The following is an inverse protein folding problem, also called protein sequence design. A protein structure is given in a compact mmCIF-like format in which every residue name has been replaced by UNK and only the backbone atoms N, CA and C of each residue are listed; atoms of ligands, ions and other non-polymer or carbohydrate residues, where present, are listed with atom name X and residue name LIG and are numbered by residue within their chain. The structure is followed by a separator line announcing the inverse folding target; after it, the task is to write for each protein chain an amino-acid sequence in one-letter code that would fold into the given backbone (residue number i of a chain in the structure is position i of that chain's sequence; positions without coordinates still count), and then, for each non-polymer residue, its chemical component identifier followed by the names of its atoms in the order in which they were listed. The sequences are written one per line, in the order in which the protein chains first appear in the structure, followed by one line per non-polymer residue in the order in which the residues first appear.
data_IF_991777479201
#
_entry.id   IF_991777479201
#
_cell.length_a   1.000
_cell.length_b   1.000
_cell.length_c   1.000
_cell.angle_alpha   90.00
_cell.angle_beta   90.00
_cell.angle_gamma   90.00
#
_symmetry.space_group_name_H-M   'P 1'
#
loop_
_entity.id
_entity.type
_entity.pdbx_description
1 polymer ?
#
# COMPACT_ATOMS: atom_id res chain seq x y z
N UNK A 1 -21.47 17.56 -3.11
CA UNK A 1 -20.13 17.37 -3.54
C UNK A 1 -19.80 16.81 -4.96
N UNK A 2 -19.09 17.78 -5.66
CA UNK A 2 -18.88 18.16 -7.30
C UNK A 2 -17.22 17.93 -6.83
N UNK A 3 -17.07 16.55 -7.51
CA UNK A 3 -15.52 16.02 -7.74
C UNK A 3 -15.27 16.30 -9.32
N UNK A 4 -14.21 16.87 -9.73
CA UNK A 4 -13.21 16.58 -11.30
C UNK A 4 -11.99 16.37 -11.01
N UNK A 5 -11.84 15.59 -11.66
CA UNK A 5 -10.66 15.08 -12.28
C UNK A 5 -10.52 15.45 -13.96
N UNK A 6 -8.97 16.24 -14.18
CA UNK A 6 -8.60 16.38 -15.60
C UNK A 6 -7.41 15.34 -15.62
N UNK A 7 -7.42 14.41 -16.91
CA UNK A 7 -6.54 13.76 -17.15
C UNK A 7 -5.77 14.29 -18.11
N UNK A 8 -3.98 14.42 -18.59
CA UNK A 8 -3.37 14.96 -19.57
C UNK A 8 -2.21 13.42 -19.91
N UNK A 9 -2.13 13.51 -21.61
CA UNK A 9 -1.20 12.84 -21.85
C UNK A 9 -1.22 11.28 -21.52
N UNK A 10 -2.38 10.91 -21.13
CA UNK A 10 -2.98 9.25 -21.06
C UNK A 10 -2.62 8.71 -22.33
N UNK A 11 -1.92 7.39 -22.22
CA UNK A 11 -1.56 6.54 -23.28
C UNK A 11 -1.97 5.06 -22.55
N UNK A 12 -2.87 4.78 -23.42
CA UNK A 12 -3.19 3.08 -22.90
C UNK A 12 -2.80 1.91 -24.20
N UNK A 13 -2.27 1.32 -23.65
CA UNK A 13 -1.69 -0.23 -25.01
C UNK A 13 -1.99 -1.55 -23.98
N UNK A 14 -2.58 -2.08 -25.02
CA UNK A 14 -3.42 -3.53 -24.72
C UNK A 14 -2.94 -4.22 -25.60
N UNK A 15 -2.23 -5.30 -25.04
CA UNK A 15 -2.05 -6.65 -25.66
C UNK A 15 -2.05 -7.89 -25.40
N UNK A 16 -2.28 -8.78 -26.10
CA UNK A 16 -2.66 -9.73 -25.92
C UNK A 16 -3.22 -10.80 -26.56
N UNK A 17 -3.76 -12.32 -26.30
CA UNK A 17 -3.76 -13.54 -27.35
C UNK A 17 -5.52 -13.61 -26.57
N UNK A 18 -6.25 -13.19 -27.16
CA UNK A 18 -8.05 -14.09 -26.72
C UNK A 18 -8.18 -15.49 -27.52
N UNK A 19 -8.09 -16.22 -26.80
CA UNK A 19 -8.93 -18.00 -27.07
C UNK A 19 -10.07 -17.67 -26.66
N UNK A 20 -11.25 -18.61 -27.01
CA UNK A 20 -12.07 -18.74 -26.30
C UNK A 20 -12.55 -19.51 -24.95
N UNK A 21 -11.55 -19.97 -24.40
CA UNK A 21 -11.10 -20.10 -23.03
C UNK A 21 -10.10 -19.80 -22.53
N UNK A 22 -9.08 -19.17 -23.14
CA UNK A 22 -7.85 -18.66 -21.69
C UNK A 22 -7.76 -17.06 -22.89
N UNK A 23 -7.46 -16.37 -21.98
CA UNK A 23 -6.78 -15.08 -22.44
C UNK A 23 -5.44 -14.66 -21.69
N UNK A 24 -4.77 -14.05 -22.83
CA UNK A 24 -3.42 -13.34 -22.20
C UNK A 24 -3.74 -12.32 -22.55
N UNK A 25 -3.03 -11.00 -21.18
CA UNK A 25 -3.49 -9.95 -21.34
C UNK A 25 -1.96 -8.95 -20.87
N UNK A 26 -1.43 -7.70 -22.01
CA UNK A 26 -1.03 -7.40 -21.15
C UNK A 26 -1.39 -5.77 -21.12
N UNK A 27 -1.57 -4.89 -20.00
CA UNK A 27 -2.00 -4.05 -20.36
C UNK A 27 -1.12 -2.89 -19.77
N UNK A 28 -0.83 -1.87 -20.82
CA UNK A 28 0.39 -0.36 -19.84
C UNK A 28 -0.74 0.64 -20.15
N UNK A 29 -0.98 1.35 -18.83
CA UNK A 29 -2.14 2.69 -18.45
C UNK A 29 -0.68 3.77 -18.00
N UNK A 30 -0.46 4.87 -18.70
CA UNK A 30 0.25 5.88 -18.58
C UNK A 30 -0.82 7.25 -18.26
N UNK A 31 -0.78 8.39 -17.13
CA UNK A 31 -1.38 9.52 -17.14
C UNK A 31 0.02 10.30 -16.47
N UNK A 32 0.43 11.52 -17.68
CA UNK A 32 1.49 12.29 -17.69
C UNK A 32 1.20 13.61 -16.49
N UNK A 33 -0.06 13.46 -16.35
CA UNK A 33 -0.73 14.33 -15.27
C UNK A 33 -2.29 14.36 -14.93
N UNK A 34 -2.83 14.25 -13.75
CA UNK A 34 -4.00 14.32 -13.35
C UNK A 34 -3.70 15.27 -12.02
N UNK A 35 -5.13 15.77 -12.26
CA UNK A 35 -5.76 17.38 -11.55
C UNK A 35 -6.89 16.59 -10.89
N UNK A 36 -7.35 16.95 -9.45
CA UNK A 36 -8.19 16.71 -8.71
C UNK A 36 -8.36 17.86 -8.17
N UNK A 37 -10.24 18.41 -8.55
CA UNK A 37 -10.72 19.61 -7.53
C UNK A 37 -11.88 18.98 -7.08
N UNK A 38 -12.26 19.07 -5.67
CA UNK A 38 -13.57 19.58 -5.48
C UNK A 38 -13.98 20.87 -4.54
N UNK A 39 -14.96 20.64 -5.06
CA UNK A 39 -16.05 22.19 -5.25
C UNK A 39 -14.90 23.55 -5.40
N UNK A 40 -14.36 23.26 -6.24
CA UNK A 40 -13.77 24.28 -7.17
C UNK A 40 -12.38 24.32 -6.31
N UNK A 41 -11.92 23.89 -5.34
CA UNK A 41 -10.46 24.25 -4.54
C UNK A 41 -9.39 22.53 -5.49
N UNK A 42 -8.53 22.78 -5.87
CA UNK A 42 -7.34 21.88 -6.58
C UNK A 42 -6.85 21.19 -5.15
N UNK A 43 -7.35 19.93 -5.29
CA UNK A 43 -6.44 18.91 -3.81
C UNK A 43 -5.45 18.52 -4.56
N UNK A 44 -5.38 17.96 -5.90
CA UNK A 44 -4.09 17.53 -6.40
C UNK A 44 -3.32 17.79 -7.43
N UNK A 45 -2.09 18.35 -7.26
CA UNK A 45 -1.64 19.25 -8.52
C UNK A 45 -0.66 17.57 -9.36
N UNK A 46 -0.28 17.57 -10.74
CA UNK A 46 0.28 16.68 -10.92
C UNK A 46 0.63 15.59 -10.69
N UNK A 47 -0.17 14.80 -10.18
CA UNK A 47 0.06 13.67 -10.34
C UNK A 47 0.35 12.81 -11.24
N UNK A 48 1.28 12.01 -11.20
CA UNK A 48 1.71 10.82 -12.42
C UNK A 48 1.48 9.51 -12.15
N UNK A 49 0.77 9.01 -13.13
CA UNK A 49 0.07 7.52 -12.77
C UNK A 49 1.05 6.71 -14.04
N UNK A 50 0.51 5.43 -13.61
CA UNK A 50 1.49 4.42 -14.58
C UNK A 50 0.86 3.00 -14.25
N UNK A 51 -0.07 2.43 -14.70
CA UNK A 51 0.43 0.65 -14.37
C UNK A 51 0.63 -0.01 -15.73
N UNK A 52 1.08 -1.06 -15.17
CA UNK A 52 1.41 -2.51 -16.10
C UNK A 52 1.42 -3.34 -15.32
N UNK A 53 0.55 -4.73 -15.99
CA UNK A 53 0.14 -6.27 -15.51
C UNK A 53 0.08 -6.87 -17.05
N UNK A 54 0.36 -7.69 -16.53
CA UNK A 54 0.05 -9.22 -17.53
C UNK A 54 -0.65 -10.00 -16.71
N UNK A 55 -1.98 -10.38 -17.17
CA UNK A 55 -3.11 -11.08 -16.72
C UNK A 55 -3.16 -12.28 -17.60
N UNK A 56 -3.39 -13.54 -16.99
CA UNK A 56 -3.82 -14.30 -17.67
C UNK A 56 -5.43 -15.23 -17.02
N UNK A 57 -5.81 -15.26 -18.16
CA UNK A 57 -7.52 -16.11 -17.22
C UNK A 57 -7.90 -17.03 -18.13
N UNK A 58 -8.58 -18.06 -17.32
CA UNK A 58 -8.85 -19.27 -17.96
C UNK A 58 -10.42 -19.51 -17.45
N UNK A 59 -10.98 -19.39 -18.37
CA UNK A 59 -12.85 -19.46 -17.82
C UNK A 59 -13.19 -20.73 -17.59
N UNK A 60 -12.51 -21.70 -18.03
CA UNK A 60 -12.82 -23.48 -17.44
C UNK A 60 -12.83 -23.90 -16.13
N UNK A 61 -11.61 -22.95 -15.57
CA UNK A 61 -11.45 -23.11 -13.91
C UNK A 61 -11.76 -21.91 -13.47
N UNK A 62 -12.01 -20.95 -13.79
CA UNK A 62 -11.84 -19.28 -13.40
C UNK A 62 -11.25 -18.84 -12.78
N UNK A 63 -10.18 -19.11 -13.16
CA UNK A 63 -8.66 -18.87 -12.60
C UNK A 63 -7.66 -17.09 -13.43
N UNK A 64 -7.99 -16.92 -12.63
CA UNK A 64 -7.00 -15.45 -13.07
C UNK A 64 -5.61 -14.99 -12.22
N UNK A 65 -4.90 -15.14 -13.12
CA UNK A 65 -3.50 -15.07 -12.39
C UNK A 65 -2.94 -13.46 -12.47
N UNK A 66 -2.65 -12.54 -11.78
CA UNK A 66 -1.72 -11.53 -11.83
C UNK A 66 -0.37 -11.89 -12.17
N UNK A 67 0.63 -11.81 -13.25
CA UNK A 67 1.92 -12.21 -13.29
C UNK A 67 2.72 -10.92 -12.51
N UNK A 68 2.50 -9.92 -12.27
CA UNK A 68 3.10 -8.62 -11.64
C UNK A 68 2.71 -7.26 -12.20
N UNK A 69 1.02 -7.19 -11.42
CA UNK A 69 1.23 -5.31 -11.56
C UNK A 69 1.37 -4.81 -10.79
N UNK A 70 2.24 -3.60 -11.79
CA UNK A 70 3.34 -2.71 -11.04
C UNK A 70 2.45 -1.49 -11.27
N UNK A 71 1.80 -0.88 -10.06
CA UNK A 71 1.20 0.65 -10.44
C UNK A 71 2.15 1.30 -9.92
N UNK A 72 2.38 2.53 -10.81
CA UNK A 72 3.30 4.01 -10.21
C UNK A 72 2.41 5.52 -10.06
N UNK A 73 2.51 5.68 -8.78
CA UNK A 73 1.61 6.97 -8.52
C UNK A 73 2.66 7.90 -7.90
N UNK A 74 3.33 9.28 -8.53
CA UNK A 74 4.79 9.96 -9.02
C UNK A 74 5.96 9.08 -8.68
N UNK A 75 6.49 9.20 -7.20
CA UNK A 75 7.82 7.98 -6.88
C UNK A 75 7.55 6.94 -6.30
N UNK A 76 6.11 7.04 -6.18
CA UNK A 76 5.42 5.44 -4.71
C UNK A 76 5.70 4.77 -5.98
N UNK A 77 5.79 2.87 -5.74
CA UNK A 77 6.09 1.99 -5.97
C UNK A 77 4.90 0.97 -5.83
N UNK A 78 4.02 0.61 -6.18
CA UNK A 78 3.10 -0.67 -5.34
C UNK A 78 3.04 -1.77 -6.76
N UNK A 79 3.34 -2.77 -6.04
CA UNK A 79 3.08 -3.95 -6.56
C UNK A 79 2.21 -5.09 -6.09
N UNK A 80 1.81 -5.61 -6.89
CA UNK A 80 0.49 -6.80 -6.74
C UNK A 80 0.76 -8.38 -7.80
N UNK A 81 0.22 -9.59 -7.17
CA UNK A 81 0.48 -10.61 -7.68
C UNK A 81 0.57 -11.82 -7.49
N UNK A 82 -0.34 -12.62 -7.86
CA UNK A 82 -0.79 -13.82 -7.30
C UNK A 82 -1.80 -14.50 -8.84
N UNK A 83 -2.81 -15.13 -7.49
CA UNK A 83 -4.04 -15.50 -8.38
C UNK A 83 -5.28 -15.36 -7.69
N UNK A 84 -6.15 -16.01 -8.40
CA UNK A 84 -7.90 -15.38 -7.94
C UNK A 84 -8.41 -16.45 -8.67
N UNK A 85 -9.18 -17.31 -7.94
CA UNK A 85 -9.65 -18.38 -8.18
C UNK A 85 -11.37 -18.14 -7.93
N UNK A 86 -12.13 -18.08 -9.00
CA UNK A 86 -13.77 -18.02 -8.41
C UNK A 86 -14.20 -19.43 -8.38
N UNK A 87 -14.63 -19.95 -6.97
CA UNK A 87 -15.61 -20.99 -6.77
C UNK A 87 -17.36 -20.65 -6.78
N UNK A 88 -18.12 -21.08 -8.63
CA UNK A 88 -19.51 -20.57 -8.35
C UNK A 88 -20.17 -21.37 -7.80
N UNK A 89 -19.96 -22.39 -7.25
CA UNK A 89 -21.13 -23.34 -6.40
C UNK A 89 -21.40 -22.71 -5.09
N UNK A 90 -20.08 -22.04 -4.87
CA UNK A 90 -20.14 -21.87 -3.49
C UNK A 90 -20.10 -19.86 -2.84
N UNK A 91 -20.03 -19.42 -4.05
CA UNK A 91 -19.81 -17.78 -4.33
C UNK A 91 -18.86 -17.62 -3.40
N UNK A 92 -17.45 -18.60 -3.47
CA UNK A 92 -16.44 -18.25 -3.06
C UNK A 92 -15.13 -17.50 -3.98
N UNK A 93 -14.11 -16.52 -3.75
CA UNK A 93 -13.06 -16.34 -4.62
C UNK A 93 -11.99 -17.08 -3.62
N UNK A 94 -11.27 -17.63 -3.85
CA UNK A 94 -10.05 -17.96 -3.40
C UNK A 94 -8.92 -17.14 -4.14
N UNK A 95 -8.40 -16.66 -3.12
CA UNK A 95 -7.39 -15.56 -3.11
C UNK A 95 -5.79 -16.23 -2.62
N UNK A 96 -5.25 -16.02 -3.61
CA UNK A 96 -3.67 -16.25 -2.58
C UNK A 96 -2.99 -15.05 -3.89
N UNK A 97 -2.54 -14.26 -3.07
CA UNK A 97 -1.88 -12.27 -3.33
C UNK A 97 -0.79 -12.15 -3.11
N UNK A 98 0.27 -11.46 -3.55
CA UNK A 98 1.23 -10.89 -2.52
C UNK A 98 1.42 -9.43 -3.04
N UNK A 99 1.52 -8.41 -2.15
CA UNK A 99 1.74 -6.87 -2.13
C UNK A 99 3.20 -6.31 -2.09
N UNK A 100 3.37 -5.74 -2.55
CA UNK A 100 4.32 -4.58 -1.64
C UNK A 100 4.28 -2.91 -2.29
N UNK A 101 4.39 -3.00 -1.03
CA UNK A 101 4.21 -0.74 -1.59
C UNK A 101 5.74 -0.17 -1.13
N UNK A 102 6.27 0.65 -2.42
CA UNK A 102 7.67 1.07 -1.98
C UNK A 102 7.30 3.00 -1.89
N UNK A 103 7.85 3.45 -0.67
CA UNK A 103 7.97 4.84 -0.99
C UNK A 103 9.40 5.21 -0.65
N UNK A 104 9.72 6.35 -1.74
CA UNK A 104 11.14 6.53 -1.70
C UNK A 104 11.50 7.35 -0.67
N UNK A 105 10.27 8.15 -0.36
CA UNK A 105 10.61 9.47 0.58
C UNK A 105 9.06 9.52 2.21
N UNK A 106 9.16 9.97 2.86
CA UNK A 106 8.18 10.28 3.47
C UNK A 106 7.75 11.42 3.23
N UNK A 107 8.62 12.41 2.69
CA UNK A 107 7.88 13.78 2.04
C UNK A 107 7.36 13.29 0.48
N UNK A 108 7.56 12.32 -0.24
CA UNK A 108 6.76 11.87 -0.85
C UNK A 108 5.10 11.96 -0.59
N UNK A 109 4.87 11.15 0.46
CA UNK A 109 3.66 10.93 1.11
C UNK A 109 2.76 12.05 1.71
N UNK A 110 4.03 13.04 2.46
CA UNK A 110 3.24 14.41 2.69
C UNK A 110 2.78 15.13 1.67
N UNK A 111 3.41 14.96 0.30
CA UNK A 111 3.47 15.71 -1.08
C UNK A 111 1.87 15.55 -1.39
N UNK A 112 1.29 14.34 -1.07
CA UNK A 112 -0.12 13.90 -1.46
C UNK A 112 -1.54 14.53 -0.84
N UNK A 113 -0.70 15.02 0.52
CA UNK A 113 -1.67 15.43 1.74
C UNK A 113 -2.03 16.78 1.09
N UNK A 114 -3.33 17.38 0.77
CA UNK A 114 -3.70 18.36 0.20
C UNK A 114 -3.58 19.84 1.68
N UNK A 115 -2.96 20.81 1.07
CA UNK A 115 -2.71 21.85 1.79
C UNK A 115 -3.85 22.35 3.10
N UNK A 116 -4.80 21.83 2.37
CA UNK A 116 -5.93 22.16 3.40
C UNK A 116 -5.90 21.34 4.56
N UNK A 117 -5.64 20.54 4.44
CA UNK A 117 -5.03 19.68 5.90
C UNK A 117 -3.92 19.16 6.19
N UNK A 118 -2.82 19.93 5.66
CA UNK A 118 -1.58 20.08 6.29
C UNK A 118 -0.99 21.40 5.74
N UNK A 119 -0.65 22.21 5.68
CA UNK A 119 -0.24 23.34 5.44
C UNK A 119 1.35 22.62 5.08
N UNK A 120 2.06 23.03 3.75
CA UNK A 120 3.18 22.78 3.49
C UNK A 120 4.57 23.87 3.53
N UNK A 121 4.91 23.52 5.14
CA UNK A 121 6.01 24.64 5.34
C UNK A 121 6.71 24.11 4.72
N UNK A 122 7.63 25.15 3.38
CA UNK A 122 8.62 25.06 2.65
C UNK A 122 10.16 24.94 3.65
N UNK A 123 9.99 25.00 5.24
CA UNK A 123 11.23 24.72 6.43
C UNK A 123 11.41 23.28 6.64
N UNK A 124 10.53 22.50 6.13
CA UNK A 124 9.94 21.36 6.93
C UNK A 124 11.29 20.46 5.62
N UNK A 125 12.41 19.65 6.11
CA UNK A 125 12.72 18.54 5.40
C UNK A 125 12.59 17.32 5.97
N UNK A 126 12.27 16.39 4.88
CA UNK A 126 11.58 15.00 5.93
C UNK A 126 12.71 14.01 5.13
N UNK A 127 12.79 13.20 5.53
CA UNK A 127 13.63 11.95 4.77
C UNK A 127 13.20 10.43 5.44
N UNK A 128 13.07 9.43 4.65
CA UNK A 128 13.15 7.77 5.47
C UNK A 128 12.06 7.66 3.81
N UNK A 129 13.02 6.03 3.85
CA UNK A 129 11.69 5.23 3.09
C UNK A 129 11.08 4.04 3.77
N UNK A 130 9.94 4.04 2.99
CA UNK A 130 8.32 3.34 3.41
C UNK A 130 8.34 2.36 2.20
N UNK A 131 8.49 0.96 3.13
CA UNK A 131 7.96 -0.17 2.74
C UNK A 131 7.14 -1.30 3.07
N UNK A 132 5.96 -1.52 2.53
CA UNK A 132 5.03 -2.32 3.15
C UNK A 132 5.19 -3.62 2.17
N UNK A 133 4.93 -4.88 2.89
CA UNK A 133 5.10 -5.66 1.98
C UNK A 133 4.08 -7.19 2.53
N UNK A 134 2.94 -7.90 1.86
CA UNK A 134 2.17 -9.01 2.57
C UNK A 134 2.08 -10.01 1.50
N UNK A 135 1.12 -10.46 1.99
CA UNK A 135 -0.29 -11.60 1.76
C UNK A 135 -1.08 -11.30 2.31
N UNK A 136 -2.02 -11.90 0.61
CA UNK A 136 -4.05 -12.15 1.32
C UNK A 136 -4.32 -13.66 0.60
N UNK A 137 -4.29 -14.09 1.91
CA UNK A 137 -4.11 -15.49 1.47
C UNK A 137 -6.01 -16.09 2.17
N UNK A 138 -6.76 -17.16 1.17
CA UNK A 138 -7.81 -17.67 1.90
C UNK A 138 -9.01 -17.16 0.79
N UNK A 139 -10.14 -17.79 1.40
CA UNK A 139 -11.55 -17.56 0.84
C UNK A 139 -11.95 -16.20 1.10
N UNK A 140 -12.69 -15.27 0.28
CA UNK A 140 -13.30 -14.28 0.29
C UNK A 140 -14.72 -14.39 -0.06
N UNK A 141 -15.59 -14.26 0.71
CA UNK A 141 -17.13 -14.27 0.41
C UNK A 141 -17.67 -13.43 1.28
N UNK A 142 -19.47 -13.69 1.74
CA UNK A 142 -20.22 -12.92 2.34
C UNK A 142 -19.74 -12.97 3.86
N UNK A 143 -19.44 -13.89 4.56
CA UNK A 143 -18.70 -14.34 5.63
C UNK A 143 -17.02 -14.99 5.58
N UNK A 144 -16.59 -14.82 4.81
CA UNK A 144 -15.04 -14.81 5.17
C UNK A 144 -14.30 -13.53 4.05
N UNK A 145 -13.45 -13.65 5.08
CA UNK A 145 -11.69 -12.66 4.67
C UNK A 145 -10.60 -13.48 4.75
N UNK A 146 -10.15 -13.35 3.37
CA UNK A 146 -8.67 -13.84 3.51
C UNK A 146 -7.76 -13.20 4.95
N UNK A 147 -6.98 -14.07 4.80
CA UNK A 147 -5.75 -13.90 6.05
C UNK A 147 -4.46 -12.82 5.59
N UNK A 148 -4.59 -11.91 6.31
CA UNK A 148 -3.57 -10.55 5.91
C UNK A 148 -2.31 -11.10 7.10
N UNK A 149 -1.35 -11.40 5.87
CA UNK A 149 -0.12 -11.26 6.69
C UNK A 149 1.03 -10.20 6.05
N UNK A 150 1.55 -9.12 7.50
CA UNK A 150 2.00 -7.90 6.40
C UNK A 150 3.24 -7.34 7.34
N UNK A 151 4.46 -6.80 6.56
CA UNK A 151 5.42 -6.12 7.62
C UNK A 151 5.94 -4.93 6.83
N UNK A 152 6.01 -3.97 8.04
CA UNK A 152 5.61 -2.19 7.50
C UNK A 152 7.28 -2.17 8.04
N UNK A 153 8.10 -1.19 7.23
CA UNK A 153 9.21 -0.50 7.97
C UNK A 153 9.11 0.73 7.43
N UNK A 154 9.55 1.70 8.26
CA UNK A 154 10.24 2.88 8.24
C UNK A 154 12.11 2.71 8.19
N UNK A 155 12.74 3.26 7.40
CA UNK A 155 14.08 3.12 7.32
C UNK A 155 14.52 4.38 7.43
N UNK A 156 15.48 4.74 8.01
CA UNK A 156 16.30 6.29 8.49
C UNK A 156 15.29 7.43 8.03
N UNK A 157 13.90 7.73 8.23
CA UNK A 157 13.19 8.26 8.76
C UNK A 157 14.02 10.14 9.88
N UNK A 158 13.92 11.13 9.06
CA UNK A 158 14.38 12.42 9.78
C UNK A 158 13.30 13.34 9.52
N UNK A 159 12.70 14.29 10.20
CA UNK A 159 11.96 15.37 10.23
C UNK A 159 12.96 16.76 10.67
N UNK A 160 13.34 17.17 9.85
CA UNK A 160 13.66 18.97 10.19
C UNK A 160 13.03 20.12 9.76
N UNK A 161 13.19 20.46 10.51
CA UNK A 161 12.36 21.71 10.67
C UNK A 161 12.78 22.81 10.93
N UNK A 162 13.46 23.83 9.50
CA UNK A 162 14.18 25.35 9.37
C UNK A 162 13.60 26.63 10.91
N UNK A 163 14.97 26.33 12.13
CA UNK A 163 14.46 27.44 13.00
C UNK A 163 13.70 26.67 14.01
N UNK A 164 13.68 26.06 14.09
CA UNK A 164 13.46 25.23 15.25
C UNK A 164 14.95 24.58 16.11
N UNK A 165 14.83 24.63 17.59
CA UNK A 165 16.15 23.54 17.86
C UNK A 165 15.52 22.39 17.70
N UNK A 166 14.59 22.04 17.63
CA UNK A 166 14.23 20.48 17.83
C UNK A 166 14.03 19.98 16.27
N UNK A 167 14.94 18.75 16.39
CA UNK A 167 15.03 17.31 15.48
C UNK A 167 14.36 16.25 16.06
N UNK A 168 13.89 15.53 14.57
CA UNK A 168 14.13 14.03 14.66
C UNK A 168 14.76 13.27 13.77
N UNK A 169 15.99 13.37 14.03
CA UNK A 169 17.15 12.98 13.79
C UNK A 169 17.33 11.42 12.68
N UNK A 170 16.43 10.36 13.51
CA UNK A 170 16.09 9.31 13.01
C UNK A 170 14.94 8.53 13.68
N UNK A 171 14.40 7.83 12.77
CA UNK A 171 13.10 7.17 12.67
C UNK A 171 13.35 6.11 12.07
N UNK A 172 13.42 5.04 13.11
CA UNK A 172 13.52 3.69 11.98
C UNK A 172 12.14 2.41 12.75
N UNK A 173 11.45 2.56 12.21
CA UNK A 173 10.06 1.40 12.31
C UNK A 173 10.29 -0.30 11.48
N UNK A 174 9.90 -1.51 12.74
CA UNK A 174 9.76 -2.31 11.98
C UNK A 174 8.58 -3.31 12.51
N UNK A 175 7.71 -3.43 12.08
CA UNK A 175 6.62 -3.81 12.57
C UNK A 175 6.00 -5.17 11.66
N UNK A 176 5.72 -5.93 12.17
CA UNK A 176 4.90 -7.39 11.25
C UNK A 176 3.78 -7.67 11.96
N UNK A 177 3.14 -8.25 11.67
CA UNK A 177 1.33 -9.15 11.89
C UNK A 177 0.78 -9.71 10.56
N UNK A 178 -0.19 -10.54 11.65
CA UNK A 178 -1.47 -11.31 10.86
C UNK A 178 -2.25 -10.80 11.53
N UNK A 179 -3.23 -11.14 10.63
CA UNK A 179 -5.05 -10.63 11.04
C UNK A 179 -5.52 -11.78 10.38
N UNK A 180 -5.88 -12.59 10.96
CA UNK A 180 -7.31 -13.72 11.09
C UNK A 180 -8.37 -13.35 11.22
N UNK A 181 -9.33 -12.49 10.48
CA UNK A 181 -10.74 -11.98 11.10
C UNK A 181 -11.44 -13.81 11.32
N UNK A 182 -11.31 -14.78 10.90
CA UNK A 182 -12.30 -16.49 11.03
C UNK A 182 -11.65 -16.80 12.03
N UNK A 183 -10.26 -16.22 12.72
CA UNK A 183 -9.54 -16.61 13.75
C UNK A 183 -9.27 -18.25 13.81
N UNK A 184 -9.21 -18.96 12.50
CA UNK A 184 -8.77 -20.30 12.91
C UNK A 184 -6.99 -20.55 13.04
N UNK A 185 -6.41 -18.98 12.89
CA UNK A 185 -5.17 -18.44 12.91
C UNK A 185 -4.83 -17.64 14.12
N UNK A 186 -3.77 -17.26 14.96
CA UNK A 186 -3.36 -16.53 15.93
C UNK A 186 -3.38 -15.10 15.17
N UNK A 187 -4.23 -13.97 15.63
CA UNK A 187 -3.73 -13.03 14.79
C UNK A 187 -3.04 -12.01 16.17
N UNK A 188 -2.07 -11.44 15.40
CA UNK A 188 -0.34 -10.99 16.41
C UNK A 188 -0.34 -9.82 15.69
N UNK A 189 0.47 -8.96 16.33
CA UNK A 189 0.75 -7.57 15.72
C UNK A 189 2.66 -7.89 16.54
N UNK A 190 3.58 -7.42 15.90
CA UNK A 190 4.56 -7.26 16.54
C UNK A 190 5.72 -6.32 16.22
N UNK A 191 6.19 -5.09 17.02
CA UNK A 191 6.90 -4.04 16.69
C UNK A 191 8.45 -4.74 17.04
N UNK A 192 8.60 -5.25 15.63
CA UNK A 192 10.44 -5.84 16.09
C UNK A 192 11.25 -4.63 16.59
N UNK A 193 10.71 -2.99 16.40
CA UNK A 193 12.08 -2.23 16.17
C UNK A 193 10.68 -0.87 16.25
N UNK A 194 10.85 -0.01 17.26
CA UNK A 194 10.73 1.47 17.00
C UNK A 194 11.96 2.20 17.90
N UNK A 195 12.22 2.81 16.60
CA UNK A 195 13.70 3.22 16.97
C UNK A 195 13.27 5.03 16.78
N UNK A 196 13.68 5.94 17.59
CA UNK A 196 13.38 7.80 17.41
C UNK A 196 14.92 8.08 18.15
N UNK A 197 15.40 8.70 17.43
CA UNK A 197 16.41 9.87 18.22
C UNK A 197 16.40 11.10 17.59
N UNK A 198 16.25 11.99 18.87
CA UNK A 198 16.04 13.78 18.17
C UNK A 198 16.87 14.48 19.13
N UNK A 199 16.77 15.67 19.49
CA UNK A 199 17.67 16.65 19.81
C UNK A 199 17.78 16.47 21.43
N UNK A 200 16.98 15.78 22.18
CA UNK A 200 16.54 15.85 23.68
C UNK A 200 16.14 14.13 24.00
N UNK A 201 15.84 13.34 23.00
CA UNK A 201 15.37 12.00 22.74
C UNK A 201 16.34 11.07 22.21
N UNK A 202 16.16 9.65 22.63
CA UNK A 202 16.48 8.54 22.02
C UNK A 202 15.69 7.36 23.07
N UNK A 203 15.07 6.70 22.28
CA UNK A 203 13.82 5.76 22.87
C UNK A 203 14.10 4.61 21.51
N UNK A 204 14.27 3.63 22.26
CA UNK A 204 14.28 2.10 21.28
C UNK A 204 13.31 1.26 22.29
N UNK A 205 12.27 0.86 21.47
CA UNK A 205 10.97 -0.01 21.57
C UNK A 205 10.76 -1.44 21.17
N UNK A 206 10.53 -2.56 21.55
CA UNK A 206 9.93 -3.82 20.67
C UNK A 206 8.79 -3.75 21.18
N UNK A 207 8.26 -4.78 20.87
CA UNK A 207 6.79 -5.31 21.18
C UNK A 207 5.71 -6.25 20.71
N UNK A 208 4.77 -7.32 21.77
CA UNK A 208 4.06 -7.61 20.79
C UNK A 208 2.37 -7.72 21.44
N UNK A 209 1.79 -8.05 20.47
CA UNK A 209 0.44 -8.07 21.17
C UNK A 209 -0.27 -9.16 20.21
N UNK A 210 -0.46 -10.23 21.12
CA UNK A 210 -0.98 -11.55 20.89
C UNK A 210 -2.53 -11.59 21.23
N UNK A 211 -3.13 -12.61 19.80
CA UNK A 211 -4.72 -12.63 20.10
C UNK A 211 -5.42 -10.94 19.71
N UNK A 212 -4.96 -10.69 19.32
CA UNK A 212 -5.82 -9.03 18.54
C UNK A 212 -6.63 -9.14 18.71
N UNK A 213 -7.87 -10.24 18.44
CA UNK A 213 -9.06 -10.03 17.77
C UNK A 213 -10.14 -10.41 19.10
N UNK A 214 -9.27 -10.90 20.38
CA UNK A 214 -10.34 -11.64 20.78
C UNK A 214 -9.72 -10.79 22.75
N UNK A 215 -8.78 -11.72 23.27
CA UNK A 215 -8.31 -11.12 24.59
C UNK A 215 -6.81 -10.52 24.57
N UNK A 216 -6.13 -8.89 23.89
CA UNK A 216 -5.46 -9.03 23.48
C UNK A 216 -3.85 -9.06 24.53
N UNK A 217 -3.54 -9.74 24.74
CA UNK A 217 -2.19 -9.98 25.61
C UNK A 217 -0.85 -9.29 25.01
N UNK A 218 -0.37 -7.81 25.97
CA UNK A 218 0.62 -7.23 24.93
C UNK A 218 1.97 -6.89 25.81
N UNK A 219 3.18 -7.48 25.17
CA UNK A 219 4.13 -7.91 25.58
C UNK A 219 5.41 -6.61 25.08
N UNK A 220 5.98 -5.77 26.05
CA UNK A 220 6.90 -4.47 25.48
C UNK A 220 7.46 -4.69 26.47
N UNK A 221 9.30 -4.58 25.61
CA UNK A 221 10.23 -4.16 26.55
C UNK A 221 11.29 -2.59 25.70
#
# INVERSE_FOLDING_TARGET
NKLYARLEGVGLKIDGNFMERKADLQLDVKAKNILFWQEGNLLVKRLRFGLQTGMRLDRDSMLYVLDKAVMRVNRMKFGVGGRLQADSLNHLLDVDLTFGIKVPSLKTLLDLVPETVLKHDENVTVSGEVLCRGTLKGKYGKDRVPVLDARFKINEGSVKYEGMPYSLDKLDVDLEGVVDLQKEQPSFLKLNRFYVKGTDMDVDLNGRVDQLLSNPLITAS
#
